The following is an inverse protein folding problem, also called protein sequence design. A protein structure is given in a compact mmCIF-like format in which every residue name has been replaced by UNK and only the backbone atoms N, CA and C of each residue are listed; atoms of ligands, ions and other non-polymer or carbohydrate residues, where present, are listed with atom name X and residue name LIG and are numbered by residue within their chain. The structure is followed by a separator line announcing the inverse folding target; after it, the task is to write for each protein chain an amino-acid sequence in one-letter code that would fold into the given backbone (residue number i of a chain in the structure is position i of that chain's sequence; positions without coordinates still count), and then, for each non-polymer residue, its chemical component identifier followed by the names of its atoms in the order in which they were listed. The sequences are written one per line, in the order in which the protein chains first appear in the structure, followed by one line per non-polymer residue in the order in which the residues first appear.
data_IF_229730981598
#
_entry.id   IF_229730981598
#
_cell.length_a   1.000
_cell.length_b   1.000
_cell.length_c   1.000
_cell.angle_alpha   90.00
_cell.angle_beta   90.00
_cell.angle_gamma   90.00
#
_symmetry.space_group_name_H-M   'P 1'
#
loop_
_entity.id
_entity.type
_entity.pdbx_description
1 polymer ?
#
# COMPACT_ATOMS: atom_id res chain seq x y z
N UNK A 1 -3.48 -9.12 -13.88
CA UNK A 1 -4.70 -8.76 -13.37
C UNK A 1 -5.64 -8.46 -14.53
N UNK A 2 -5.41 -7.91 -15.90
CA UNK A 2 -6.62 -7.40 -16.52
C UNK A 2 -6.83 -8.61 -17.26
N UNK A 3 -6.26 -9.67 -17.53
CA UNK A 3 -6.94 -11.23 -18.18
C UNK A 3 -7.11 -11.77 -17.11
N UNK A 4 -7.59 -11.49 -16.03
CA UNK A 4 -8.22 -12.08 -15.16
C UNK A 4 -9.43 -11.55 -14.83
N UNK A 5 -9.72 -10.05 -15.17
CA UNK A 5 -10.69 -9.59 -14.90
C UNK A 5 -11.63 -9.82 -16.20
N UNK A 6 -10.96 -9.74 -17.26
CA UNK A 6 -11.89 -10.45 -18.70
C UNK A 6 -12.15 -11.66 -18.46
N UNK A 7 -11.66 -12.45 -17.85
CA UNK A 7 -11.67 -14.34 -17.83
C UNK A 7 -12.64 -14.58 -16.82
N UNK A 8 -12.87 -13.47 -15.65
CA UNK A 8 -13.74 -14.52 -14.23
C UNK A 8 -15.16 -14.27 -14.60
N UNK A 9 -15.91 -15.29 -13.84
CA UNK A 9 -17.13 -15.65 -14.17
C UNK A 9 -17.84 -15.43 -13.37
N UNK A 10 -18.96 -15.44 -12.25
CA UNK A 10 -19.42 -15.41 -10.82
C UNK A 10 -20.12 -16.63 -11.16
N UNK A 11 -20.92 -17.42 -9.83
CA UNK A 11 -21.18 -18.58 -9.75
C UNK A 11 -22.54 -18.86 -10.72
N UNK A 12 -22.95 -17.70 -11.06
CA UNK A 12 -24.22 -17.42 -12.55
C UNK A 12 -23.83 -17.97 -13.59
N UNK A 13 -22.48 -17.66 -14.16
CA UNK A 13 -21.93 -17.50 -15.48
C UNK A 13 -21.59 -15.96 -15.88
N UNK A 14 -22.12 -15.19 -14.93
CA UNK A 14 -21.75 -13.67 -15.39
C UNK A 14 -20.88 -13.49 -15.42
N UNK A 15 -19.87 -12.36 -16.52
CA UNK A 15 -18.91 -11.35 -16.69
C UNK A 15 -18.80 -10.22 -16.07
N UNK A 16 -18.03 -9.49 -15.69
CA UNK A 16 -17.61 -8.20 -15.80
C UNK A 16 -18.15 -7.77 -16.76
N UNK A 17 -18.62 -6.54 -16.70
CA UNK A 17 -19.06 -5.56 -17.99
C UNK A 17 -17.66 -4.81 -18.03
N UNK A 18 -17.58 -4.26 -19.69
CA UNK A 18 -16.38 -3.49 -19.82
C UNK A 18 -15.99 -2.02 -18.84
N UNK A 19 -17.11 -1.59 -18.72
CA UNK A 19 -17.23 -0.19 -17.50
C UNK A 19 -16.78 -0.97 -16.09
N UNK A 20 -17.34 -2.11 -15.32
CA UNK A 20 -16.85 -2.31 -14.08
C UNK A 20 -15.67 -2.94 -14.30
N UNK A 21 -14.76 -3.11 -15.18
CA UNK A 21 -13.76 -3.63 -15.47
C UNK A 21 -12.60 -2.16 -15.75
N UNK A 22 -13.35 -1.10 -15.74
CA UNK A 22 -12.64 -0.07 -16.20
C UNK A 22 -12.11 0.65 -14.73
N UNK A 23 -13.69 0.61 -13.92
CA UNK A 23 -13.79 1.15 -12.52
C UNK A 23 -12.75 0.06 -11.97
N UNK A 24 -12.56 -1.08 -11.81
CA UNK A 24 -11.60 -1.60 -10.47
C UNK A 24 -10.77 -1.18 -11.12
N UNK A 25 -9.90 -1.09 -12.57
CA UNK A 25 -8.30 -0.53 -12.96
C UNK A 25 -8.87 0.83 -12.23
N UNK A 26 -9.44 1.60 -12.91
CA UNK A 26 -9.17 3.37 -12.27
C UNK A 26 -8.79 3.25 -10.95
N UNK A 27 -9.64 2.48 -10.25
CA UNK A 27 -10.04 2.59 -8.36
C UNK A 27 -8.41 1.56 -8.07
N UNK A 28 -7.93 1.00 -8.66
CA UNK A 28 -6.88 0.24 -8.22
C UNK A 28 -5.56 1.47 -8.71
N UNK A 29 -5.56 1.93 -9.55
CA UNK A 29 -4.84 2.96 -10.00
C UNK A 29 -4.43 3.55 -9.05
N UNK A 30 -5.21 5.11 -8.89
CA UNK A 30 -6.01 5.85 -8.25
C UNK A 30 -5.29 5.35 -6.72
N UNK A 31 -6.04 4.64 -5.89
CA UNK A 31 -5.66 3.90 -4.61
C UNK A 31 -4.36 4.00 -4.37
N UNK A 32 -3.72 3.07 -5.53
CA UNK A 32 -1.79 2.73 -5.30
C UNK A 32 -1.04 4.08 -5.44
N UNK A 33 -1.18 4.82 -6.22
CA UNK A 33 -0.57 5.89 -7.03
C UNK A 33 -0.52 6.78 -5.58
N UNK A 34 -1.41 7.66 -5.47
CA UNK A 34 -1.50 8.86 -4.34
C UNK A 34 -0.90 8.32 -2.95
N UNK A 35 -1.81 7.35 -2.66
CA UNK A 35 -1.32 6.49 -1.27
C UNK A 35 0.13 6.28 -0.81
N UNK A 36 0.71 5.51 -1.59
CA UNK A 36 2.03 4.74 -1.82
C UNK A 36 3.00 5.98 -2.05
N UNK A 37 2.86 7.08 -2.76
CA UNK A 37 3.59 8.20 -3.00
C UNK A 37 3.70 8.70 -1.74
N UNK A 38 2.43 8.94 -1.06
CA UNK A 38 1.94 10.21 0.06
C UNK A 38 2.76 9.31 1.50
N UNK A 39 2.56 8.19 1.62
CA UNK A 39 3.04 7.31 2.71
C UNK A 39 4.75 7.69 2.67
N UNK A 40 5.40 7.07 1.18
CA UNK A 40 6.75 7.05 1.50
C UNK A 40 7.40 8.82 1.38
N UNK A 41 6.79 9.63 0.76
CA UNK A 41 7.35 11.07 1.33
C UNK A 41 7.31 11.67 2.88
N UNK A 42 6.31 11.38 3.29
CA UNK A 42 6.17 10.96 4.66
C UNK A 42 7.13 10.79 5.46
N UNK A 43 7.09 9.16 5.27
CA UNK A 43 8.27 8.47 6.35
C UNK A 43 9.67 9.20 5.50
N UNK A 44 9.99 9.76 4.85
CA UNK A 44 11.32 10.23 4.78
C UNK A 44 11.51 11.76 5.70
N UNK A 45 10.60 12.69 5.22
CA UNK A 45 10.05 13.81 5.75
C UNK A 45 10.07 13.71 7.35
N UNK A 46 9.13 12.44 8.23
CA UNK A 46 9.60 12.13 9.22
C UNK A 46 10.76 11.61 10.14
N UNK A 47 11.52 10.87 9.08
CA UNK A 47 12.91 10.37 9.81
C UNK A 47 13.88 11.56 9.62
N UNK A 48 13.43 12.53 8.81
CA UNK A 48 14.74 13.53 8.59
C UNK A 48 14.04 14.55 9.97
N UNK A 49 13.34 14.31 10.32
CA UNK A 49 12.87 15.60 11.20
C UNK A 49 12.99 14.88 13.08
N UNK A 50 13.11 13.35 12.84
CA UNK A 50 13.28 12.63 13.84
C UNK A 50 14.22 11.63 13.70
N UNK A 51 16.01 11.77 13.42
CA UNK A 51 16.82 10.87 13.22
C UNK A 51 17.08 10.11 14.58
N UNK A 52 16.56 10.17 15.63
CA UNK A 52 16.42 9.22 16.89
C UNK A 52 15.42 7.98 16.65
N UNK A 53 14.69 8.14 15.70
CA UNK A 53 13.40 7.25 15.72
C UNK A 53 13.82 5.71 14.65
N UNK A 54 15.12 6.10 13.65
CA UNK A 54 15.89 5.44 13.14
C UNK A 54 16.68 3.99 13.84
N UNK A 55 17.18 4.52 15.10
CA UNK A 55 17.79 3.48 15.56
C UNK A 55 17.06 2.47 16.55
N UNK A 56 15.85 3.10 16.49
CA UNK A 56 14.20 2.38 17.53
C UNK A 56 13.30 1.31 16.44
N UNK A 57 13.58 1.39 15.02
CA UNK A 57 12.73 1.26 14.08
C UNK A 57 12.48 -0.58 14.32
N UNK A 58 13.67 -0.98 14.56
CA UNK A 58 13.68 -2.47 14.46
C UNK A 58 12.69 -3.14 15.47
N UNK A 59 12.76 -2.33 16.89
CA UNK A 59 12.12 -3.09 18.38
C UNK A 59 10.90 -2.72 18.49
N UNK A 60 9.80 -2.09 17.57
CA UNK A 60 9.05 -1.28 17.67
C UNK A 60 7.78 -2.13 17.78
N UNK A 61 7.04 -2.67 18.74
CA UNK A 61 5.81 -3.56 18.85
C UNK A 61 4.39 -2.19 19.12
N UNK A 62 4.02 -1.97 17.94
CA UNK A 62 2.61 -1.70 18.15
C UNK A 62 2.18 -1.46 19.40
N UNK A 63 1.54 -0.39 20.25
CA UNK A 63 0.78 -0.50 21.09
C UNK A 63 -0.84 -0.41 20.48
N UNK A 64 -1.74 -0.95 21.59
CA UNK A 64 -3.81 -0.81 21.27
C UNK A 64 -3.94 0.50 21.26
N UNK A 65 -4.54 0.50 19.85
CA UNK A 65 -5.16 1.59 19.70
C UNK A 65 -4.15 2.54 18.44
N UNK A 66 -3.24 1.74 18.39
CA UNK A 66 -2.39 2.57 17.35
C UNK A 66 -2.89 2.81 15.95
N UNK A 67 -2.98 3.73 15.09
CA UNK A 67 -3.56 4.03 13.73
C UNK A 67 -3.04 2.44 13.02
N UNK A 68 -3.82 2.05 12.09
CA UNK A 68 -4.20 1.15 11.07
C UNK A 68 -4.18 1.80 9.87
N UNK A 69 -3.07 2.14 9.30
CA UNK A 69 -3.17 3.04 7.95
C UNK A 69 -3.90 2.02 6.55
N UNK A 70 -3.83 0.77 6.97
CA UNK A 70 -4.65 -0.28 5.38
C UNK A 70 -5.81 -0.41 6.11
N UNK A 71 -6.51 -0.34 7.35
CA UNK A 71 -8.10 -0.42 7.95
C UNK A 71 -8.01 -1.83 8.37
N UNK A 72 -9.40 -2.29 8.44
CA UNK A 72 -9.48 -3.66 9.01
C UNK A 72 -10.80 -4.13 8.42
N UNK A 73 -11.13 -5.59 8.53
CA UNK A 73 -12.45 -5.89 8.05
C UNK A 73 -12.81 -6.37 6.93
N UNK A 74 -14.02 -5.86 6.28
CA UNK A 74 -13.83 -6.33 4.80
C UNK A 74 -13.64 -5.26 4.02
N UNK A 75 -13.12 -3.99 4.60
CA UNK A 75 -12.66 -3.37 3.39
C UNK A 75 -11.18 -2.66 3.92
N UNK A 76 -10.36 -3.74 4.15
CA UNK A 76 -9.07 -3.95 4.33
C UNK A 76 -8.05 -3.77 3.21
N UNK A 77 -7.05 -2.62 2.55
CA UNK A 77 -6.66 -2.58 1.68
C UNK A 77 -6.30 -3.21 1.40
N UNK A 78 -6.58 -3.83 -0.08
CA UNK A 78 -6.23 -5.52 -0.75
C UNK A 78 -4.51 -4.92 -1.35
N UNK A 79 -4.15 -3.75 -1.64
CA UNK A 79 -2.59 -3.13 -1.87
C UNK A 79 -1.22 -3.13 -0.36
N UNK A 80 -1.91 -3.83 0.80
CA UNK A 80 -0.96 -3.97 2.06
C UNK A 80 -0.16 -4.34 1.84
N UNK A 81 -0.18 -5.20 0.99
CA UNK A 81 1.32 -6.16 1.13
C UNK A 81 2.38 -5.52 0.16
N UNK A 82 1.70 -5.49 -0.94
CA UNK A 82 2.53 -4.70 -1.76
C UNK A 82 3.00 -3.07 -1.39
N UNK A 83 2.53 -2.24 -0.90
CA UNK A 83 2.69 -0.84 0.04
C UNK A 83 3.92 -1.62 0.80
N UNK A 84 3.37 -2.31 1.27
CA UNK A 84 4.32 -2.19 2.79
C UNK A 84 6.10 -2.91 1.74
N UNK A 85 6.01 -3.96 1.31
CA UNK A 85 7.16 -3.60 0.22
C UNK A 85 8.08 -2.30 -0.18
N UNK A 86 6.83 -1.97 -1.41
CA UNK A 86 7.30 -0.27 -1.72
C UNK A 86 7.97 0.06 -0.58
N UNK A 87 7.67 0.35 0.52
CA UNK A 87 7.69 1.39 1.24
C UNK A 87 9.36 0.47 1.91
N UNK A 88 9.24 -0.43 2.16
CA UNK A 88 10.02 -0.92 2.71
C UNK A 88 11.70 -1.05 2.07
N UNK A 89 11.32 -0.98 0.44
CA UNK A 89 12.29 -1.40 0.06
C UNK A 89 12.74 0.27 -0.49
N UNK A 90 11.78 1.21 -0.83
CA UNK A 90 12.08 2.63 -0.85
C UNK A 90 13.28 2.66 0.35
N UNK A 91 12.53 2.80 1.60
CA UNK A 91 13.32 3.38 3.32
C UNK A 91 14.57 2.61 3.03
N UNK A 92 14.90 1.19 2.46
CA UNK A 92 16.25 0.05 2.75
C UNK A 92 17.42 1.25 1.62
N UNK A 93 16.93 1.57 0.63
CA UNK A 93 17.69 1.89 -0.35
C UNK A 93 18.23 3.36 0.21
N UNK A 94 17.01 4.30 0.53
CA UNK A 94 16.92 5.41 1.31
C UNK A 94 18.12 5.76 1.86
N UNK A 95 18.07 4.48 3.21
CA UNK A 95 18.56 4.83 4.28
C UNK A 95 20.27 4.23 3.73
N UNK A 96 20.85 3.19 3.22
CA UNK A 96 22.02 2.37 3.04
C UNK A 96 22.59 2.78 1.74
N UNK A 97 22.02 3.49 1.10
CA UNK A 97 22.48 4.02 0.15
C UNK A 97 22.63 6.00 -0.31
N UNK A 98 22.46 6.12 0.68
CA UNK A 98 22.46 7.75 1.24
C UNK A 98 23.59 8.04 2.27
N UNK A 99 24.53 8.54 1.82
CA UNK A 99 25.86 8.84 2.40
C UNK A 99 25.96 10.75 2.30
#
# INVERSE_FOLDING_TARGET
MMDELMGVEDENGRKLRDEEIINVLLMYLNAGHESSAHVTIWATVLLHQHPDCLCNARNMTPKAGTFLPFGAGSHMCPGNDLAKIEIAAFLHYFLVGYE
#
